data_IF_660670085454
#
_entry.id   IF_660670085454
#
_cell.length_a   1.000
_cell.length_b   1.000
_cell.length_c   1.000
_cell.angle_alpha   90.00
_cell.angle_beta   90.00
_cell.angle_gamma   90.00
#
_symmetry.space_group_name_H-M   'P 1'
#
loop_
_entity.id
_entity.type
_entity.pdbx_description
1 polymer ?
#
# COMPACT_ATOMS: atom_id res chain seq x y z
N UNK A 1 5.44 -1.92 57.55
CA UNK A 1 5.10 -3.53 58.18
C UNK A 1 5.39 -4.47 57.46
N UNK A 2 6.35 -5.36 57.56
CA UNK A 2 7.30 -6.51 57.81
C UNK A 2 7.46 -7.31 56.29
N UNK A 3 8.60 -7.14 55.47
CA UNK A 3 9.44 -8.31 55.84
C UNK A 3 8.84 -9.60 54.52
N UNK A 4 9.83 -10.36 54.33
CA UNK A 4 11.42 -10.81 54.40
C UNK A 4 11.50 -11.51 52.85
N UNK A 5 12.81 -11.24 52.55
CA UNK A 5 14.18 -11.91 52.57
C UNK A 5 14.43 -13.45 52.37
N UNK A 6 15.05 -13.93 51.48
CA UNK A 6 15.51 -15.70 51.13
C UNK A 6 16.51 -15.39 50.06
N UNK A 7 17.51 -14.93 50.64
CA UNK A 7 19.46 -15.54 49.86
C UNK A 7 19.51 -17.27 49.87
N UNK A 8 20.15 -17.63 49.33
CA UNK A 8 21.05 -18.55 48.72
C UNK A 8 22.01 -18.89 48.05
N UNK A 9 23.55 -18.29 48.43
CA UNK A 9 24.38 -18.42 47.47
C UNK A 9 24.78 -19.55 47.37
N UNK A 10 25.30 -20.67 46.29
CA UNK A 10 26.27 -21.24 46.29
C UNK A 10 26.89 -21.58 45.15
N UNK A 11 28.20 -20.59 44.75
CA UNK A 11 29.61 -21.14 45.10
C UNK A 11 30.37 -22.13 44.70
N UNK A 12 31.09 -22.60 42.69
CA UNK A 12 32.53 -22.64 42.84
C UNK A 12 32.95 -22.49 41.42
N UNK A 13 34.35 -21.85 41.50
CA UNK A 13 35.27 -21.40 40.32
C UNK A 13 35.77 -22.72 39.26
N UNK A 14 35.54 -22.18 37.85
CA UNK A 14 37.24 -22.10 37.48
C UNK A 14 37.99 -23.02 36.87
N UNK A 15 38.36 -22.74 35.99
CA UNK A 15 39.31 -22.27 35.47
C UNK A 15 39.87 -22.26 33.70
N UNK A 16 41.12 -21.18 33.66
CA UNK A 16 41.84 -20.58 32.30
C UNK A 16 41.09 -21.06 30.97
N UNK A 17 42.28 -19.79 30.04
CA UNK A 17 41.54 -18.68 29.51
C UNK A 17 42.23 -19.48 27.68
N UNK A 18 42.79 -18.40 26.79
CA UNK A 18 42.41 -18.45 25.60
C UNK A 18 44.11 -18.67 24.69
N UNK A 19 43.76 -18.70 23.15
CA UNK A 19 44.44 -18.52 21.91
C UNK A 19 44.83 -19.77 20.94
N UNK A 20 45.67 -19.36 19.92
CA UNK A 20 44.75 -18.86 18.29
C UNK A 20 44.58 -19.87 17.42
N UNK A 21 44.61 -19.03 16.83
CA UNK A 21 43.58 -19.96 14.96
C UNK A 21 44.44 -20.05 14.23
N UNK A 22 43.95 -20.80 13.02
CA UNK A 22 44.59 -20.94 11.46
C UNK A 22 42.88 -21.04 10.75
N UNK A 23 42.91 -20.26 9.39
CA UNK A 23 41.73 -20.89 8.49
C UNK A 23 42.40 -21.85 7.67
N UNK A 24 40.99 -22.23 7.12
CA UNK A 24 41.48 -22.63 5.50
C UNK A 24 40.16 -23.03 5.08
N UNK A 25 39.12 -22.29 4.09
CA UNK A 25 39.22 -22.37 2.52
C UNK A 25 38.26 -23.70 2.47
N UNK A 26 37.07 -23.41 1.84
CA UNK A 26 36.69 -24.35 0.50
C UNK A 26 36.80 -25.22 0.01
N UNK A 27 36.70 -26.38 -0.67
CA UNK A 27 36.93 -26.65 -1.57
C UNK A 27 35.79 -27.64 -2.33
N UNK A 28 35.65 -26.29 -3.15
CA UNK A 28 34.45 -27.22 -4.27
C UNK A 28 35.05 -28.69 -4.80
N UNK A 29 34.16 -29.18 -5.02
CA UNK A 29 34.57 -30.37 -5.87
C UNK A 29 33.10 -30.50 -7.31
N UNK A 30 33.65 -30.21 -8.46
CA UNK A 30 32.91 -30.35 -9.59
C UNK A 30 33.05 -32.06 -10.19
N UNK A 31 31.63 -31.98 -10.47
CA UNK A 31 30.97 -33.19 -11.42
C UNK A 31 31.73 -33.43 -12.47
N UNK A 32 32.52 -35.08 -12.52
CA UNK A 32 32.61 -35.67 -13.66
C UNK A 32 31.92 -36.89 -13.79
N UNK A 33 30.60 -37.09 -14.48
CA UNK A 33 30.33 -38.40 -14.56
C UNK A 33 30.95 -39.15 -16.05
N UNK A 34 31.32 -40.51 -15.90
CA UNK A 34 32.16 -41.23 -16.64
C UNK A 34 32.24 -42.94 -16.78
N UNK A 35 30.84 -43.61 -16.79
CA UNK A 35 31.39 -44.58 -17.64
C UNK A 35 31.47 -46.07 -16.41
N UNK A 36 30.55 -46.83 -16.18
CA UNK A 36 30.22 -48.04 -15.56
C UNK A 36 31.82 -48.98 -15.97
N UNK A 37 32.58 -49.41 -14.74
CA UNK A 37 33.00 -50.45 -14.42
C UNK A 37 32.71 -51.44 -13.73
N UNK A 38 31.96 -52.72 -14.23
CA UNK A 38 31.98 -54.27 -13.25
C UNK A 38 33.28 -54.40 -12.77
N UNK A 39 33.21 -54.38 -11.14
CA UNK A 39 34.37 -54.83 -10.60
C UNK A 39 33.46 -56.33 -10.15
N UNK A 40 34.45 -57.45 -10.64
CA UNK A 40 34.75 -58.39 -10.17
C UNK A 40 35.14 -58.38 -8.38
N UNK A 41 34.12 -59.12 -7.50
CA UNK A 41 34.55 -59.31 -6.23
C UNK A 41 35.00 -60.37 -6.12
N UNK A 42 36.38 -60.16 -5.94
CA UNK A 42 37.78 -61.60 -5.39
C UNK A 42 37.71 -61.71 -4.04
N UNK A 43 37.09 -62.58 -3.44
CA UNK A 43 37.32 -63.29 -2.06
C UNK A 43 39.04 -62.72 -1.53
N UNK A 44 39.49 -61.70 -0.96
CA UNK A 44 40.71 -61.80 -0.15
C UNK A 44 40.60 -62.39 1.04
N UNK A 45 41.46 -63.73 1.13
CA UNK A 45 41.62 -64.41 2.53
C UNK A 45 42.39 -63.58 3.05
N UNK A 46 41.61 -63.54 5.09
CA UNK A 46 42.19 -63.66 6.04
C UNK A 46 44.32 -62.79 6.02
N UNK A 47 43.57 -61.80 6.64
CA UNK A 47 44.11 -61.30 7.97
C UNK A 47 44.00 -60.53 8.92
N UNK A 48 43.85 -61.75 9.99
CA UNK A 48 43.25 -61.42 11.37
C UNK A 48 43.62 -60.60 12.04
N UNK A 49 42.53 -59.57 12.56
CA UNK A 49 42.73 -58.67 13.80
C UNK A 49 41.88 -57.26 13.15
N UNK A 50 40.75 -57.23 12.41
CA UNK A 50 39.49 -56.25 11.96
C UNK A 50 38.36 -57.12 11.78
N UNK A 51 37.62 -56.64 13.09
CA UNK A 51 35.79 -57.63 13.01
C UNK A 51 35.67 -56.54 12.33
N UNK A 52 35.30 -56.68 10.49
CA UNK A 52 34.19 -56.71 9.87
C UNK A 52 33.11 -57.29 10.45
N UNK A 53 32.37 -55.94 11.22
CA UNK A 53 30.83 -56.47 11.51
C UNK A 53 29.99 -56.45 10.13
N UNK A 54 29.66 -57.61 9.78
CA UNK A 54 28.70 -57.72 8.68
C UNK A 54 27.45 -57.15 8.89
N UNK A 55 26.98 -56.42 7.75
CA UNK A 55 25.74 -55.88 7.82
C UNK A 55 24.17 -56.88 8.28
N UNK A 56 23.73 -56.45 8.86
CA UNK A 56 22.56 -57.55 9.76
C UNK A 56 21.80 -57.58 8.88
N UNK A 57 21.32 -56.34 8.07
CA UNK A 57 20.35 -55.97 6.97
C UNK A 57 21.13 -56.80 5.47
N UNK A 58 22.13 -56.76 4.92
CA UNK A 58 22.28 -57.82 3.56
C UNK A 58 23.10 -58.67 3.86
N UNK A 59 23.74 -59.07 5.05
CA UNK A 59 25.09 -60.22 5.38
C UNK A 59 25.78 -59.94 4.49
N UNK A 60 26.08 -58.67 3.75
CA UNK A 60 27.46 -58.52 2.62
C UNK A 60 26.79 -59.22 1.22
N UNK A 61 26.13 -59.67 1.37
CA UNK A 61 25.49 -59.92 -0.12
C UNK A 61 25.25 -58.99 -0.80
N UNK A 62 25.14 -57.98 -0.14
CA UNK A 62 24.36 -56.30 -1.23
C UNK A 62 22.83 -56.90 -1.61
N UNK A 63 22.29 -57.34 -1.53
CA UNK A 63 20.68 -57.96 -1.74
C UNK A 63 20.25 -58.36 -1.15
N UNK A 64 19.05 -58.09 -0.90
CA UNK A 64 17.59 -58.04 0.69
C UNK A 64 17.41 -59.12 -0.05
N UNK A 65 16.74 -60.36 0.85
CA UNK A 65 15.68 -61.09 0.67
C UNK A 65 14.30 -60.83 0.31
N UNK A 66 13.66 -61.17 -0.93
CA UNK A 66 11.92 -60.29 -0.49
C UNK A 66 11.17 -60.66 0.46
N UNK A 67 12.01 -61.78 1.37
CA UNK A 67 10.58 -61.99 2.63
C UNK A 67 10.64 -60.77 3.26
N UNK A 68 12.12 -60.28 3.57
CA UNK A 68 11.73 -58.96 4.55
C UNK A 68 12.09 -57.31 4.21
N UNK A 69 11.99 -57.62 2.60
CA UNK A 69 11.49 -56.43 1.69
C UNK A 69 9.94 -55.77 2.07
N UNK A 70 8.91 -56.43 2.29
CA UNK A 70 8.09 -56.33 3.06
C UNK A 70 7.46 -56.06 4.67
N UNK A 71 8.68 -56.56 5.49
CA UNK A 71 8.94 -55.56 6.67
C UNK A 71 9.67 -54.74 6.88
N UNK A 72 10.27 -54.09 6.00
CA UNK A 72 11.52 -52.83 5.64
C UNK A 72 10.61 -51.74 5.38
N UNK A 73 9.64 -51.36 6.06
CA UNK A 73 8.45 -49.91 6.15
C UNK A 73 9.65 -49.17 7.20
N UNK A 74 9.97 -48.55 6.09
CA UNK A 74 11.05 -47.60 6.89
C UNK A 74 9.95 -46.47 8.04
N UNK A 75 9.49 -47.30 9.11
CA UNK A 75 9.07 -46.49 10.07
C UNK A 75 10.15 -45.32 10.64
N UNK A 76 10.03 -44.18 10.00
CA UNK A 76 10.95 -43.21 10.68
C UNK A 76 10.36 -42.60 12.14
N UNK A 77 10.82 -42.75 13.40
CA UNK A 77 10.43 -42.80 14.64
C UNK A 77 10.24 -41.63 14.58
N UNK A 78 8.75 -40.90 15.05
CA UNK A 78 8.00 -39.67 15.46
C UNK A 78 9.56 -38.81 16.37
N UNK A 79 10.58 -39.14 16.87
CA UNK A 79 11.90 -38.44 17.60
C UNK A 79 13.56 -38.96 16.60
N UNK A 80 12.48 -39.15 15.34
CA UNK A 80 14.35 -39.03 14.65
C UNK A 80 14.94 -37.70 14.70
N UNK A 81 16.11 -37.35 15.68
CA UNK A 81 16.47 -36.57 15.78
C UNK A 81 17.78 -36.16 14.72
N UNK A 82 17.85 -36.69 13.54
CA UNK A 82 18.13 -36.40 12.72
C UNK A 82 17.38 -35.35 11.89
N UNK A 83 16.62 -35.27 12.27
CA UNK A 83 14.75 -33.88 11.13
C UNK A 83 15.21 -32.75 11.90
N UNK A 84 15.88 -32.43 13.52
CA UNK A 84 16.27 -31.13 14.20
C UNK A 84 15.47 -30.87 14.22
N UNK A 85 14.38 -31.45 15.39
CA UNK A 85 12.44 -30.80 15.73
C UNK A 85 12.85 -29.40 15.73
N UNK A 86 14.23 -28.89 16.52
CA UNK A 86 14.22 -27.92 17.60
C UNK A 86 14.42 -26.70 15.99
N UNK A 87 14.83 -27.12 15.54
CA UNK A 87 15.60 -25.98 14.22
C UNK A 87 14.49 -25.86 13.70
N UNK A 88 13.55 -26.90 12.69
CA UNK A 88 12.49 -27.13 11.83
C UNK A 88 11.40 -26.39 13.00
N UNK A 89 10.86 -26.59 14.01
CA UNK A 89 9.92 -25.57 14.65
C UNK A 89 10.27 -24.19 14.81
N UNK A 90 11.49 -23.82 15.16
CA UNK A 90 11.83 -22.23 14.67
C UNK A 90 11.77 -21.08 13.40
N UNK A 91 12.10 -22.46 12.56
CA UNK A 91 11.53 -22.23 11.14
C UNK A 91 10.50 -21.92 10.56
N UNK A 92 9.76 -23.12 10.74
CA UNK A 92 8.23 -22.81 10.58
C UNK A 92 7.54 -21.65 11.54
N UNK A 93 7.69 -21.42 12.83
CA UNK A 93 7.48 -20.63 13.08
C UNK A 93 7.85 -19.43 13.17
N UNK A 94 8.92 -18.96 12.57
CA UNK A 94 9.70 -17.74 11.57
C UNK A 94 8.95 -17.36 10.11
N UNK A 95 8.74 -18.55 9.48
CA UNK A 95 7.69 -18.01 8.64
C UNK A 95 6.50 -17.78 8.68
N UNK A 96 5.66 -18.77 9.61
CA UNK A 96 4.55 -18.07 10.09
C UNK A 96 4.18 -16.65 10.39
N UNK A 97 5.48 -16.11 11.56
CA UNK A 97 5.19 -14.50 11.88
C UNK A 97 5.85 -13.56 10.76
N UNK A 98 6.83 -14.12 9.91
CA UNK A 98 7.43 -13.08 8.51
C UNK A 98 6.14 -13.17 7.88
N UNK A 99 5.10 -14.15 7.11
CA UNK A 99 3.85 -14.40 6.39
C UNK A 99 2.81 -13.30 7.20
N UNK A 100 2.71 -13.45 8.22
CA UNK A 100 1.92 -12.42 9.30
C UNK A 100 1.61 -11.11 9.18
N UNK A 101 3.58 -10.51 9.23
CA UNK A 101 4.45 -9.76 8.86
C UNK A 101 3.57 -8.73 7.53
N UNK A 102 4.15 -9.66 6.81
CA UNK A 102 4.06 -9.44 5.31
C UNK A 102 2.54 -8.92 5.16
N UNK A 103 1.57 -10.05 5.35
CA UNK A 103 -0.09 -9.79 5.01
C UNK A 103 -0.14 -8.52 5.55
N UNK A 104 0.65 -8.36 7.28
CA UNK A 104 -0.20 -6.93 7.67
C UNK A 104 0.08 -5.78 7.08
N UNK A 105 1.21 -5.88 6.70
CA UNK A 105 1.99 -4.40 6.06
C UNK A 105 1.13 -4.39 4.63
N UNK A 106 0.92 -5.69 3.98
CA UNK A 106 0.07 -5.56 2.32
C UNK A 106 -1.46 -4.80 2.87
N UNK A 107 -2.05 -5.34 3.99
CA UNK A 107 -3.03 -4.61 4.37
C UNK A 107 -2.99 -3.01 4.90
N UNK A 108 -2.35 -2.94 5.61
CA UNK A 108 -2.10 -1.65 5.94
C UNK A 108 -1.58 -0.84 4.89
N UNK A 109 -0.98 -0.82 3.76
CA UNK A 109 -0.78 0.25 3.02
C UNK A 109 -1.68 -0.06 1.65
N UNK A 110 -2.39 -1.30 1.42
CA UNK A 110 -2.95 -1.20 0.45
C UNK A 110 -4.65 -0.78 0.88
N UNK A 111 -5.29 -1.07 2.11
CA UNK A 111 -6.55 -0.79 2.74
C UNK A 111 -7.08 0.96 2.25
N UNK A 112 -8.30 0.92 1.55
CA UNK A 112 -8.09 2.41 0.80
C UNK A 112 -8.69 3.32 1.99
N UNK A 113 -8.01 4.17 2.40
CA UNK A 113 -8.13 5.42 2.80
C UNK A 113 -8.70 7.07 2.23
N UNK A 114 -9.40 7.76 3.28
CA UNK A 114 -10.27 9.06 2.35
C UNK A 114 -9.03 9.78 1.33
N UNK A 115 -10.10 9.98 0.43
CA UNK A 115 -9.66 11.13 -0.55
C UNK A 115 -10.21 12.40 -0.45
N UNK A 116 -9.82 13.47 0.00
CA UNK A 116 -10.42 14.47 0.66
C UNK A 116 -10.86 15.55 -0.85
N UNK A 117 -11.58 16.16 -1.03
CA UNK A 117 -11.98 17.45 -1.83
C UNK A 117 -12.86 18.60 -1.41
N UNK A 118 -11.50 19.13 -1.52
CA UNK A 118 -11.89 20.85 -0.81
C UNK A 118 -12.26 21.84 -1.61
N UNK A 119 -13.25 22.15 -2.24
CA UNK A 119 -13.83 24.00 -2.63
C UNK A 119 -12.51 24.81 -1.68
N UNK A 120 -11.31 25.23 -2.99
CA UNK A 120 -10.80 26.64 -2.04
C UNK A 120 -10.91 28.01 -2.58
N UNK A 121 -12.27 28.35 -3.35
CA UNK A 121 -13.05 29.02 -3.69
C UNK A 121 -12.51 29.61 -5.11
N UNK A 122 -13.20 30.73 -5.06
CA UNK A 122 -13.19 31.67 -6.37
C UNK A 122 -11.60 31.95 -6.69
N UNK A 123 -11.28 31.87 -7.77
CA UNK A 123 -9.97 32.30 -8.50
C UNK A 123 -10.15 33.73 -8.96
N UNK A 124 -10.97 33.49 -10.66
CA UNK A 124 -11.37 34.84 -11.45
C UNK A 124 -12.70 34.79 -11.32
N UNK A 125 -13.45 36.01 -12.09
CA UNK A 125 -14.91 35.89 -12.58
C UNK A 125 -14.63 37.04 -13.56
N UNK A 126 -15.24 36.53 -15.07
CA UNK A 126 -15.74 37.16 -16.32
C UNK A 126 -17.09 37.69 -16.23
N UNK A 127 -17.55 39.03 -16.15
CA UNK A 127 -18.67 39.35 -16.66
C UNK A 127 -19.34 39.74 -18.37
N UNK A 128 -19.99 39.04 -18.68
CA UNK A 128 -20.63 40.00 -19.91
C UNK A 128 -22.16 40.19 -19.79
N UNK A 129 -22.69 40.85 -20.64
CA UNK A 129 -24.06 41.49 -20.47
C UNK A 129 -24.40 41.00 -21.62
N UNK A 130 -25.70 40.53 -21.97
CA UNK A 130 -26.24 40.26 -23.34
C UNK A 130 -28.02 40.44 -23.00
N UNK A 131 -28.33 41.41 -23.82
CA UNK A 131 -29.55 41.61 -23.91
C UNK A 131 -30.31 42.28 -22.49
N UNK A 132 -30.80 41.07 -21.79
CA UNK A 132 -31.14 40.77 -20.28
C UNK A 132 -30.78 39.75 -19.70
N UNK A 133 -29.33 39.25 -20.39
CA UNK A 133 -28.64 37.97 -19.70
C UNK A 133 -27.07 38.74 -18.95
N UNK A 134 -27.11 37.59 -18.07
CA UNK A 134 -25.87 37.70 -17.25
C UNK A 134 -24.89 36.48 -17.58
N UNK A 135 -23.69 37.00 -18.48
CA UNK A 135 -22.90 35.46 -18.45
C UNK A 135 -21.58 35.73 -17.53
N UNK A 136 -21.48 34.84 -17.05
CA UNK A 136 -20.82 35.10 -15.83
C UNK A 136 -19.62 33.54 -16.02
N UNK A 137 -18.28 33.80 -16.26
CA UNK A 137 -17.38 32.97 -16.55
C UNK A 137 -16.86 32.94 -15.12
N UNK A 138 -17.02 31.58 -14.35
CA UNK A 138 -16.16 31.97 -13.13
C UNK A 138 -14.62 30.45 -13.25
N UNK A 139 -13.83 31.00 -12.78
CA UNK A 139 -12.68 29.82 -12.61
C UNK A 139 -12.44 29.81 -10.74
N UNK A 140 -12.57 28.53 -10.35
CA UNK A 140 -12.50 27.99 -8.83
C UNK A 140 -11.53 27.33 -9.29
N UNK A 141 -10.92 27.07 -7.39
CA UNK A 141 -9.63 26.34 -7.60
C UNK A 141 -10.56 24.59 -6.23
N UNK A 142 -9.97 23.57 -6.87
CA UNK A 142 -9.99 22.11 -6.33
C UNK A 142 -9.21 21.73 -5.70
N UNK A 143 -9.24 21.47 -4.04
CA UNK A 143 -7.77 21.42 -3.52
C UNK A 143 -7.98 19.82 -3.27
N UNK A 144 -7.27 18.21 -3.93
CA UNK A 144 -7.40 17.54 -3.75
C UNK A 144 -6.43 16.32 -3.15
N UNK A 145 -6.81 16.01 -1.98
CA UNK A 145 -6.05 15.50 -1.02
C UNK A 145 -6.22 14.10 -1.18
N UNK A 146 -4.69 13.30 -1.06
CA UNK A 146 -4.66 12.01 -1.33
C UNK A 146 -4.26 11.37 0.15
N UNK A 147 -4.41 10.47 0.98
CA UNK A 147 -4.91 9.90 2.25
C UNK A 147 -3.97 8.71 2.22
N UNK A 148 -4.11 8.29 0.79
CA UNK A 148 -3.33 6.87 0.37
C UNK A 148 -1.78 6.62 0.02
N UNK A 149 -1.37 5.40 0.50
CA UNK A 149 0.02 5.05 0.09
C UNK A 149 0.79 4.82 -1.55
N UNK A 150 -0.64 4.79 -2.19
CA UNK A 150 -0.48 4.33 -3.69
C UNK A 150 -0.99 5.95 -4.61
N UNK A 151 -0.86 5.96 -5.75
CA UNK A 151 -1.42 7.58 -5.97
C UNK A 151 -2.87 6.95 -6.94
N UNK A 152 -3.82 8.18 -6.92
CA UNK A 152 -4.59 8.20 -7.63
C UNK A 152 -4.70 8.99 -8.57
N UNK A 153 -5.62 8.72 -9.56
CA UNK A 153 -5.98 9.10 -11.23
C UNK A 153 -7.35 9.98 -11.15
N UNK A 154 -8.00 11.31 -10.94
CA UNK A 154 -8.54 11.89 -11.40
C UNK A 154 -9.10 11.59 -12.67
N UNK A 155 -10.20 11.13 -13.26
CA UNK A 155 -11.29 10.56 -14.73
C UNK A 155 -12.05 11.17 -14.88
N UNK A 156 -13.16 11.74 -14.05
CA UNK A 156 -14.04 12.72 -14.67
C UNK A 156 -14.39 14.13 -13.40
N UNK A 157 -14.54 14.68 -13.63
CA UNK A 157 -15.30 16.33 -13.03
C UNK A 157 -16.76 16.45 -13.75
N UNK A 158 -17.42 16.63 -12.80
CA UNK A 158 -19.29 17.18 -13.38
C UNK A 158 -19.23 18.08 -12.39
N UNK A 159 -19.75 19.16 -12.99
CA UNK A 159 -19.94 20.46 -11.96
C UNK A 159 -21.25 21.22 -12.43
N UNK A 160 -21.84 21.45 -11.53
CA UNK A 160 -23.44 22.05 -11.78
C UNK A 160 -23.52 23.69 -10.81
N UNK A 161 -23.85 24.34 -11.45
CA UNK A 161 -23.95 25.50 -11.11
C UNK A 161 -25.26 26.33 -10.89
N UNK A 162 -25.56 26.43 -9.61
CA UNK A 162 -27.14 27.12 -9.25
C UNK A 162 -27.24 28.32 -8.61
N UNK A 163 -27.85 29.37 -9.57
CA UNK A 163 -28.56 30.76 -8.92
C UNK A 163 -29.92 30.57 -8.31
N UNK A 164 -30.58 30.70 -7.09
CA UNK A 164 -31.55 30.63 -6.80
C UNK A 164 -32.20 29.30 -6.88
N UNK A 165 -31.74 27.85 -6.74
CA UNK A 165 -32.04 26.82 -7.28
C UNK A 165 -31.97 26.00 -8.18
N UNK A 166 -32.20 27.29 -9.45
CA UNK A 166 -31.82 26.80 -11.05
C UNK A 166 -30.39 26.61 -11.37
N UNK A 167 -30.57 25.69 -12.16
CA UNK A 167 -28.86 25.94 -12.82
C UNK A 167 -28.65 26.42 -14.10
N UNK A 168 -28.15 27.15 -13.57
CA UNK A 168 -27.09 28.31 -14.37
C UNK A 168 -26.22 28.02 -15.37
N UNK A 169 -25.13 26.83 -14.66
CA UNK A 169 -23.94 26.62 -15.49
C UNK A 169 -23.99 24.76 -15.17
N UNK A 170 -23.03 24.33 -16.13
CA UNK A 170 -23.00 22.92 -15.85
C UNK A 170 -21.59 22.48 -16.87
N UNK A 171 -20.50 21.86 -16.36
CA UNK A 171 -19.13 21.17 -16.97
C UNK A 171 -19.42 20.02 -16.69
N UNK A 172 -19.17 19.08 -17.90
CA UNK A 172 -18.33 17.58 -17.34
C UNK A 172 -17.12 17.44 -18.28
N UNK A 173 -15.62 17.49 -17.41
CA UNK A 173 -14.91 17.53 -18.51
C UNK A 173 -14.54 15.59 -17.64
N UNK A 174 -13.61 15.23 -18.94
CA UNK A 174 -12.70 13.95 -18.75
C UNK A 174 -11.05 14.28 -18.78
N UNK A 175 -10.64 14.02 -17.48
CA UNK A 175 -9.39 14.53 -16.65
C UNK A 175 -8.44 13.03 -16.44
N UNK A 176 -7.50 13.29 -16.76
CA UNK A 176 -6.27 12.23 -16.68
C UNK A 176 -5.13 12.70 -15.31
N UNK A 177 -5.86 13.55 -14.15
CA UNK A 177 -4.82 14.11 -13.05
C UNK A 177 -4.42 12.89 -12.31
N UNK A 178 -2.97 13.06 -12.34
CA UNK A 178 -2.34 11.92 -10.87
C UNK A 178 -1.94 12.79 -9.55
N UNK A 179 -2.59 12.10 -8.77
CA UNK A 179 -2.37 12.55 -7.33
C UNK A 179 -1.17 11.87 -6.62
N UNK A 180 -0.28 12.31 -6.13
CA UNK A 180 0.89 11.33 -5.59
C UNK A 180 0.75 10.96 -4.26
N UNK A 181 1.15 9.90 -3.71
CA UNK A 181 0.94 9.22 -2.61
C UNK A 181 0.82 10.42 -1.63
N UNK A 182 0.15 10.34 -0.44
CA UNK A 182 0.02 11.52 1.12
C UNK A 182 0.28 12.71 0.12
N UNK A 183 -0.25 13.23 -0.77
CA UNK A 183 0.10 14.49 -1.40
C UNK A 183 -1.07 15.25 -1.67
N UNK A 184 -1.43 16.57 -2.13
CA UNK A 184 -2.46 17.50 -2.01
C UNK A 184 -2.03 17.70 -3.54
N UNK A 185 -2.93 18.28 -4.34
CA UNK A 185 -2.89 18.37 -5.91
C UNK A 185 -4.01 19.80 -5.61
N UNK A 186 -3.95 20.82 -6.88
CA UNK A 186 -4.45 21.99 -6.65
C UNK A 186 -5.30 21.95 -8.27
N UNK A 187 -6.53 22.12 -8.54
CA UNK A 187 -7.27 21.98 -10.25
C UNK A 187 -8.19 22.86 -10.12
N UNK A 188 -7.60 24.05 -11.29
CA UNK A 188 -9.01 25.12 -11.98
C UNK A 188 -9.82 24.49 -12.48
N UNK A 189 -10.78 24.68 -12.49
CA UNK A 189 -11.91 24.18 -13.27
C UNK A 189 -12.86 25.98 -13.38
N UNK A 190 -13.23 26.01 -14.73
CA UNK A 190 -13.99 27.02 -15.19
C UNK A 190 -15.64 26.70 -15.34
N UNK A 191 -16.11 27.31 -15.56
CA UNK A 191 -17.53 26.79 -15.50
C UNK A 191 -18.69 28.75 -16.20
N UNK A 192 -18.79 28.47 -17.03
CA UNK A 192 -19.88 29.23 -17.97
C UNK A 192 -21.06 29.60 -17.34
N UNK A 193 -22.08 30.92 -16.74
CA UNK A 193 -22.88 30.65 -16.33
C UNK A 193 -23.45 31.55 -16.95
N UNK A 194 -24.88 31.32 -17.44
CA UNK A 194 -26.09 32.08 -17.75
C UNK A 194 -27.07 32.71 -16.85
N UNK A 195 -27.27 33.53 -16.10
CA UNK A 195 -28.34 33.81 -15.16
C UNK A 195 -29.65 34.71 -16.53
N UNK A 196 -30.35 34.26 -16.23
CA UNK A 196 -32.17 34.62 -17.00
C UNK A 196 -32.33 34.68 -15.56
N UNK A 197 -32.57 36.23 -14.91
CA UNK A 197 -33.49 36.76 -14.32
C UNK A 197 -33.38 38.40 -14.55
N UNK A 198 -34.18 38.66 -14.65
CA UNK A 198 -34.79 40.36 -14.56
C UNK A 198 -34.49 41.06 -13.57
N UNK A 199 -34.47 40.25 -11.88
CA UNK A 199 -33.86 40.78 -10.74
C UNK A 199 -32.73 40.61 -10.57
N UNK A 200 -31.70 40.32 -10.67
CA UNK A 200 -30.36 40.04 -10.86
C UNK A 200 -30.08 40.84 -11.82
N UNK A 201 -30.41 40.63 -13.18
CA UNK A 201 -29.94 41.39 -14.16
C UNK A 201 -29.72 42.72 -13.58
N UNK A 202 -31.37 43.44 -13.15
CA UNK A 202 -30.71 44.71 -12.31
C UNK A 202 -30.25 45.25 -11.67
N UNK A 203 -29.97 43.85 -10.47
CA UNK A 203 -29.13 44.05 -9.07
C UNK A 203 -27.26 44.76 -10.19
N UNK A 204 -27.39 43.71 -11.26
CA UNK A 204 -25.99 43.76 -11.45
C UNK A 204 -25.63 44.98 -12.48
N UNK A 205 -26.57 45.68 -13.23
CA UNK A 205 -26.38 46.92 -14.01
C UNK A 205 -26.92 48.30 -13.18
N UNK A 206 -27.35 48.01 -12.39
CA UNK A 206 -27.85 49.31 -11.22
C UNK A 206 -26.91 50.04 -10.98
N UNK A 207 -26.33 50.76 -11.54
CA UNK A 207 -25.58 52.22 -11.11
C UNK A 207 -25.67 52.79 -9.43
N UNK A 208 -26.65 53.03 -8.99
CA UNK A 208 -27.34 53.83 -8.08
C UNK A 208 -26.76 52.60 -6.75
N UNK A 209 -26.59 51.21 -6.77
CA UNK A 209 -26.06 50.43 -5.69
C UNK A 209 -24.26 50.26 -6.19
N UNK A 210 -23.73 50.35 -4.77
CA UNK A 210 -21.72 50.59 -5.08
C UNK A 210 -22.20 48.69 -4.60
N UNK A 211 -23.05 47.30 -4.32
CA UNK A 211 -22.56 46.32 -4.24
C UNK A 211 -23.26 45.70 -5.47
N UNK A 212 -22.35 44.63 -6.14
CA UNK A 212 -23.35 43.66 -6.95
C UNK A 212 -22.87 42.11 -7.01
N UNK A 213 -23.26 41.65 -5.88
CA UNK A 213 -23.31 40.49 -5.73
C UNK A 213 -24.30 39.63 -6.28
N UNK A 214 -24.12 37.83 -6.46
CA UNK A 214 -24.60 37.40 -7.16
C UNK A 214 -24.29 35.68 -5.99
N UNK A 215 -24.93 35.27 -5.39
CA UNK A 215 -24.97 33.82 -4.77
C UNK A 215 -24.87 32.93 -5.78
N UNK A 216 -24.04 31.91 -6.17
CA UNK A 216 -23.52 30.74 -6.40
C UNK A 216 -23.57 29.64 -5.45
N UNK A 217 -24.36 28.81 -5.71
CA UNK A 217 -24.39 27.04 -5.50
C UNK A 217 -23.67 27.03 -6.39
N UNK A 218 -22.86 25.44 -5.98
CA UNK A 218 -21.57 25.19 -6.42
C UNK A 218 -21.67 23.68 -6.11
N UNK A 219 -21.89 22.74 -7.11
CA UNK A 219 -22.39 21.54 -6.58
C UNK A 219 -21.46 20.42 -7.29
N UNK A 220 -20.62 19.61 -7.14
CA UNK A 220 -19.97 18.91 -8.07
C UNK A 220 -19.28 17.84 -7.40
N UNK A 221 -18.84 16.74 -8.54
CA UNK A 221 -19.11 15.67 -8.41
C UNK A 221 -17.66 15.13 -9.09
N UNK A 222 -16.32 14.48 -8.43
CA UNK A 222 -15.13 14.32 -8.89
C UNK A 222 -14.96 12.91 -8.74
N UNK A 223 -14.87 12.13 -9.82
CA UNK A 223 -14.56 10.56 -10.03
C UNK A 223 -13.02 9.88 -9.70
N UNK A 224 -12.41 9.54 -8.85
CA UNK A 224 -10.92 9.11 -8.90
C UNK A 224 -11.02 7.97 -8.85
N UNK A 225 -10.10 7.03 -9.32
CA UNK A 225 -9.64 5.50 -9.64
C UNK A 225 -8.77 5.40 -9.29
N UNK A 226 -8.49 3.97 -8.41
CA UNK A 226 -7.36 3.51 -7.76
C UNK A 226 -7.34 1.67 -8.10
N UNK A 227 -6.75 1.14 -8.15
CA UNK A 227 -5.91 -0.28 -7.77
C UNK A 227 -7.62 -0.76 -8.60
N UNK A 228 -8.16 -0.82 -9.60
CA UNK A 228 -8.92 -1.29 -10.11
C UNK A 228 -10.38 -1.01 -9.66
N UNK A 229 -10.35 0.00 -8.72
CA UNK A 229 -11.65 0.74 -8.09
C UNK A 229 -12.40 1.96 -8.73
N UNK A 230 -13.34 2.47 -8.59
CA UNK A 230 -13.30 3.67 -8.88
C UNK A 230 -14.38 4.01 -7.85
N UNK A 231 -14.38 5.82 -7.20
CA UNK A 231 -14.25 6.04 -6.10
C UNK A 231 -15.77 7.56 -6.84
N UNK A 232 -16.20 7.92 -6.51
CA UNK A 232 -17.22 8.83 -6.67
C UNK A 232 -17.60 10.04 -5.29
N UNK A 233 -16.54 11.24 -5.51
CA UNK A 233 -16.66 12.39 -4.09
C UNK A 233 -17.62 13.38 -4.28
N UNK A 234 -18.23 13.92 -3.45
CA UNK A 234 -18.85 15.12 -4.04
C UNK A 234 -18.78 15.74 -3.43
N UNK A 235 -18.33 17.17 -3.78
CA UNK A 235 -18.32 18.37 -2.92
C UNK A 235 -19.10 19.60 -2.90
N UNK A 236 -19.36 20.15 -2.43
CA UNK A 236 -20.63 21.81 -2.53
C UNK A 236 -19.56 23.44 -2.19
N UNK A 237 -20.02 23.97 -2.66
CA UNK A 237 -19.57 25.57 -1.75
C UNK A 237 -20.51 26.78 -2.58
N UNK A 238 -20.53 27.59 -1.71
CA UNK A 238 -21.30 28.97 -1.90
C UNK A 238 -20.34 30.15 -1.98
N UNK A 239 -20.79 30.85 -3.38
CA UNK A 239 -19.84 31.97 -3.57
C UNK A 239 -20.25 33.30 -3.80
N UNK A 240 -19.79 33.98 -3.39
CA UNK A 240 -20.44 35.60 -3.65
C UNK A 240 -19.62 35.92 -4.82
N UNK A 241 -20.43 35.99 -5.99
CA UNK A 241 -19.40 36.82 -7.18
C UNK A 241 -20.13 37.87 -7.72
N UNK A 242 -18.95 38.77 -7.79
CA UNK A 242 -18.96 40.50 -8.17
C UNK A 242 -19.38 40.57 -9.71
N UNK A 243 -20.66 40.66 -9.96
CA UNK A 243 -21.51 40.79 -11.48
C UNK A 243 -21.49 42.11 -11.83
N UNK A 244 -20.39 43.11 -11.52
CA UNK A 244 -20.55 44.53 -12.18
C UNK A 244 -18.94 44.40 -13.25
N UNK A 245 -18.25 43.87 -12.71
CA UNK A 245 -16.59 43.87 -12.94
C UNK A 245 -15.80 42.38 -13.45
N UNK A 246 -14.86 42.56 -13.58
CA UNK A 246 -14.10 41.62 -13.79
C UNK A 246 -13.70 41.30 -12.79
N UNK A 247 -12.89 40.42 -11.95
CA UNK A 247 -12.39 39.98 -10.89
C UNK A 247 -11.45 38.70 -10.83
N UNK A 248 -10.45 39.27 -10.78
CA UNK A 248 -9.08 38.20 -9.90
C UNK A 248 -8.74 38.63 -8.88
N UNK A 249 -9.39 37.24 -7.79
CA UNK A 249 -9.01 37.46 -6.45
C UNK A 249 -7.55 36.53 -6.24
N UNK A 250 -6.25 37.52 -5.63
CA UNK A 250 -5.33 37.18 -4.68
C UNK A 250 -5.80 37.04 -4.05
N UNK A 251 -5.31 35.12 -3.73
CA UNK A 251 -4.97 34.11 -2.80
C UNK A 251 -4.80 34.83 -1.91
N UNK A 252 -5.97 34.99 -0.64
CA UNK A 252 -6.13 35.49 0.44
C UNK A 252 -6.91 34.25 1.18
N UNK A 253 -6.24 33.07 2.03
CA UNK A 253 -7.24 32.51 2.28
C UNK A 253 -8.55 32.85 2.95
N UNK A 254 -9.50 33.20 2.86
CA UNK A 254 -10.64 32.90 3.41
C UNK A 254 -11.30 31.66 4.32
N UNK A 255 -10.39 31.44 5.80
CA UNK A 255 -11.21 29.95 6.22
C UNK A 255 -12.47 30.60 6.68
N UNK A 256 -13.26 30.36 6.20
CA UNK A 256 -14.74 30.03 6.80
C UNK A 256 -14.27 29.56 8.70
N UNK A 257 -14.62 30.09 9.57
CA UNK A 257 -14.67 29.67 10.59
C UNK A 257 -16.06 29.10 10.76
N UNK A 258 -16.00 27.71 11.93
CA UNK A 258 -17.14 27.33 11.94
C UNK A 258 -18.71 27.38 12.81
#
# INVERSE_FOLDING_TARGET
>A
MFSQLGSQEDENKAILSPVPGIGSKASNYSSTSGSKSFCSCVPYEGIAGASFVTCPTCQGSGEIPQELEKQLVALIPYGDQRLKPRHTKLSVFLAVLLCLLTSSLIVFFLFPRSVVVQPAGLNSSIVTFDEADIHLNITNILNISNSNYYPITVTQLTIEVLHLSLVVGQVSDHLLLHVHPLASEQMFYAVSNRIWDENTYKICTWLKTKVHHVLLHIQGTLTCSYLSHSEQLVFQSYEYVDCRGNMSVPHLLISHPP
#
